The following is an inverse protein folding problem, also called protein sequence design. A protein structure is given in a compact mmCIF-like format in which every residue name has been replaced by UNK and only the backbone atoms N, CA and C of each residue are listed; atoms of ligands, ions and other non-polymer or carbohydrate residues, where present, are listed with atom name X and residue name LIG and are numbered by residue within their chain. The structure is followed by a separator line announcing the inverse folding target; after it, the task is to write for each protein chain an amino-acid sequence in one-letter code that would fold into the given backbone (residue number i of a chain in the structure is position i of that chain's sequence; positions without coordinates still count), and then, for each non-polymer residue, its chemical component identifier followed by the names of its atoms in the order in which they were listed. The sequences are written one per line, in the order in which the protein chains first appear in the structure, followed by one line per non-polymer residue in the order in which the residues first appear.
data_IF_509626064579
#
_entry.id   IF_509626064579
#
_cell.length_a   1.000
_cell.length_b   1.000
_cell.length_c   1.000
_cell.angle_alpha   90.00
_cell.angle_beta   90.00
_cell.angle_gamma   90.00
#
_symmetry.space_group_name_H-M   'P 1'
#
loop_
_entity.id
_entity.type
_entity.pdbx_description
1 polymer ?
#
# COMPACT_ATOMS: atom_id res chain seq x y z
N UNK A 1 25.67 -27.31 -0.24
CA UNK A 1 24.88 -26.68 0.54
C UNK A 1 24.00 -25.41 -0.22
N UNK A 2 23.21 -25.09 -0.51
CA UNK A 2 22.77 -23.67 -0.95
C UNK A 2 22.65 -23.07 -0.05
N UNK A 3 23.20 -21.89 0.48
CA UNK A 3 22.75 -20.88 0.87
C UNK A 3 21.43 -19.68 0.19
N UNK A 4 20.20 -19.89 0.83
CA UNK A 4 19.00 -19.35 0.39
C UNK A 4 19.51 -17.69 1.33
N UNK A 5 20.31 -17.00 0.83
CA UNK A 5 20.64 -15.50 1.23
C UNK A 5 18.86 -15.04 1.92
N UNK A 6 19.05 -14.55 2.40
CA UNK A 6 17.38 -13.66 3.07
C UNK A 6 17.06 -12.52 1.80
N UNK A 7 15.79 -12.20 2.00
CA UNK A 7 15.17 -11.11 0.95
C UNK A 7 15.33 -10.14 1.77
N UNK A 8 16.23 -9.16 0.91
CA UNK A 8 16.19 -7.47 1.11
C UNK A 8 14.65 -7.03 1.27
N UNK A 9 14.66 -6.36 2.74
CA UNK A 9 13.47 -6.04 3.04
C UNK A 9 12.73 -4.65 2.14
N UNK A 10 13.26 -4.48 0.96
CA UNK A 10 13.41 -3.62 0.48
C UNK A 10 12.81 -4.08 -1.04
N UNK A 11 12.58 -5.48 -1.30
CA UNK A 11 11.98 -5.95 -2.36
C UNK A 11 10.28 -6.82 -1.96
N UNK A 12 10.61 -6.51 -0.37
CA UNK A 12 9.15 -6.83 0.28
C UNK A 12 8.51 -5.45 0.76
N UNK A 13 8.74 -4.78 0.18
CA UNK A 13 8.10 -3.48 0.52
C UNK A 13 7.57 -2.97 -0.77
N UNK A 14 5.70 -2.95 -0.21
CA UNK A 14 4.85 -2.54 -1.43
C UNK A 14 4.88 -1.27 -1.26
N UNK A 15 5.02 -0.50 -2.24
CA UNK A 15 4.49 1.48 -2.26
C UNK A 15 3.97 1.89 -3.73
N UNK A 16 3.02 2.86 -3.93
CA UNK A 16 2.21 2.99 -4.80
C UNK A 16 1.92 4.62 -4.67
N UNK A 17 1.17 5.34 -5.58
CA UNK A 17 0.32 6.53 -5.52
C UNK A 17 -1.14 6.20 -5.90
N UNK A 18 -2.43 6.09 -5.07
CA UNK A 18 -3.66 6.41 -5.74
C UNK A 18 -3.81 7.16 -6.63
N UNK A 19 -3.79 7.29 -7.64
CA UNK A 19 -4.60 8.19 -8.68
C UNK A 19 -6.06 7.56 -9.30
N UNK A 20 -6.88 8.56 -9.02
CA UNK A 20 -8.24 8.48 -9.67
C UNK A 20 -8.62 9.52 -10.19
N UNK A 21 -9.82 9.13 -11.06
CA UNK A 21 -10.14 9.74 -12.20
C UNK A 21 -11.81 9.71 -12.48
N UNK A 22 -12.32 9.57 -11.60
CA UNK A 22 -14.09 9.15 -11.57
C UNK A 22 -14.72 10.29 -10.54
N UNK A 23 -15.74 10.75 -11.04
CA UNK A 23 -17.05 11.48 -10.63
C UNK A 23 -17.71 11.51 -8.40
N UNK A 24 -16.75 9.64 -8.15
CA UNK A 24 -16.91 9.29 -6.91
C UNK A 24 -15.65 10.31 -5.90
N UNK A 25 -14.71 10.25 -6.18
CA UNK A 25 -14.25 11.56 -6.29
C UNK A 25 -14.37 12.74 -6.10
N UNK A 26 -15.15 13.81 -6.79
CA UNK A 26 -15.23 14.93 -6.47
C UNK A 26 -15.89 15.29 -5.58
N UNK A 27 -16.78 14.53 -4.92
CA UNK A 27 -17.63 14.07 -3.79
C UNK A 27 -16.68 14.17 -2.56
N UNK A 28 -15.56 13.31 -2.90
CA UNK A 28 -14.66 12.85 -0.93
C UNK A 28 -13.94 13.18 -1.17
N UNK A 29 -13.42 14.46 -0.37
CA UNK A 29 -11.91 14.72 0.33
C UNK A 29 -10.81 13.70 -0.05
N UNK A 30 -9.91 14.47 -0.35
CA UNK A 30 -8.64 13.89 -0.25
C UNK A 30 -8.16 13.20 1.06
N UNK A 31 -8.51 13.52 1.96
CA UNK A 31 -8.30 12.90 3.57
C UNK A 31 -9.33 11.72 3.44
N UNK A 32 -10.75 11.65 3.14
CA UNK A 32 -11.56 10.78 2.70
C UNK A 32 -10.58 9.25 2.36
N UNK A 33 -10.43 9.61 1.10
CA UNK A 33 -9.42 8.71 0.49
C UNK A 33 -8.08 7.74 1.08
N UNK A 34 -8.09 9.00 2.10
CA UNK A 34 -6.62 8.61 2.28
C UNK A 34 -6.77 8.21 3.50
N UNK A 35 -7.73 7.83 4.28
CA UNK A 35 -8.45 7.13 4.95
C UNK A 35 -8.58 5.54 4.62
N UNK A 36 -9.30 5.17 3.35
CA UNK A 36 -9.45 4.22 2.70
C UNK A 36 -7.59 3.52 2.06
N UNK A 37 -7.31 4.38 2.21
CA UNK A 37 -5.56 4.15 1.17
C UNK A 37 -4.87 3.42 2.58
N UNK A 38 -4.64 3.97 3.85
CA UNK A 38 -4.37 3.58 5.01
C UNK A 38 -4.90 2.40 5.55
N UNK A 39 -6.01 2.25 5.26
CA UNK A 39 -6.62 1.21 5.57
C UNK A 39 -6.20 -0.06 5.15
N UNK A 40 -6.25 -0.08 3.40
CA UNK A 40 -5.35 -0.87 2.69
C UNK A 40 -4.83 -1.38 2.82
N UNK A 41 -3.63 -0.64 3.48
CA UNK A 41 -2.27 -0.30 3.58
C UNK A 41 -2.21 -1.38 4.67
N UNK A 42 -2.65 -1.33 5.62
CA UNK A 42 -2.99 -2.14 7.39
C UNK A 42 -3.18 -3.38 7.05
N UNK A 43 -4.10 -3.42 5.50
CA UNK A 43 -4.97 -5.13 5.71
C UNK A 43 -3.59 -5.82 4.58
N UNK A 44 -2.95 -5.10 3.66
CA UNK A 44 -1.76 -5.65 3.30
C UNK A 44 -0.60 -5.91 4.16
N UNK A 45 -0.20 -5.04 4.73
CA UNK A 45 0.32 -5.33 6.01
C UNK A 45 0.09 -6.48 7.36
N UNK A 46 -1.19 -7.05 7.35
CA UNK A 46 -1.59 -8.05 8.29
C UNK A 46 -1.55 -9.17 7.72
N UNK A 47 -2.35 -10.26 9.02
CA UNK A 47 -2.36 -11.52 8.13
C UNK A 47 -2.98 -11.74 7.21
N UNK A 48 -3.61 -12.63 6.28
CA UNK A 48 -2.04 -13.11 5.85
C UNK A 48 -0.93 -13.02 4.86
N UNK A 49 -1.27 -11.57 4.48
CA UNK A 49 -0.52 -11.04 3.74
C UNK A 49 0.65 -10.25 4.50
N UNK A 50 0.85 -9.73 5.46
CA UNK A 50 2.22 -9.73 5.90
C UNK A 50 3.35 -10.79 6.51
N UNK A 51 3.01 -12.12 6.30
CA UNK A 51 3.33 -12.96 6.44
C UNK A 51 4.43 -12.87 5.12
N UNK A 52 4.35 -12.09 3.85
CA UNK A 52 5.14 -11.72 2.27
C UNK A 52 5.44 -10.77 2.21
N UNK A 53 5.15 -9.69 3.19
CA UNK A 53 5.33 -7.92 2.84
C UNK A 53 6.13 -7.84 4.13
N UNK A 54 7.47 -7.01 4.24
CA UNK A 54 8.16 -6.56 5.26
C UNK A 54 7.29 -4.87 5.72
N UNK A 55 6.69 -4.18 4.44
CA UNK A 55 5.98 -2.54 4.90
C UNK A 55 5.07 -2.73 3.50
N UNK A 56 4.00 -1.40 3.49
CA UNK A 56 3.24 -1.08 2.52
C UNK A 56 2.99 0.61 2.83
N UNK A 57 3.48 0.80 1.87
CA UNK A 57 3.23 2.36 1.96
C UNK A 57 2.58 3.17 0.35
N UNK A 58 1.24 3.67 0.98
CA UNK A 58 0.03 4.38 -0.36
C UNK A 58 -0.34 6.07 -0.01
N UNK A 59 -0.23 6.88 -0.98
CA UNK A 59 -0.63 8.04 -0.96
C UNK A 59 -1.34 8.54 -1.99
N UNK A 60 -2.30 9.38 -1.57
CA UNK A 60 -3.30 10.04 -2.67
C UNK A 60 -2.79 10.79 -3.53
N UNK A 61 -2.24 10.55 -4.53
CA UNK A 61 -2.07 11.75 -5.73
C UNK A 61 -3.49 12.65 -5.96
N UNK A 62 -2.86 13.75 -6.57
CA UNK A 62 -3.46 14.71 -7.31
C UNK A 62 -2.82 14.69 -8.77
N UNK A 63 -3.78 14.68 -9.73
CA UNK A 63 -2.98 15.59 -11.03
C UNK A 63 -2.66 17.22 -10.72
#
# INVERSE_FOLDING_TARGET
MVEITAIPASHLTISGILSTTNIIMANWSRMMWQNVVDRAVRMLASDPFGLHFFSARATVGGN
#
